data_IF_165213522450
#
_entry.id   IF_165213522450
#
_cell.length_a   1.000
_cell.length_b   1.000
_cell.length_c   1.000
_cell.angle_alpha   90.00
_cell.angle_beta   90.00
_cell.angle_gamma   90.00
#
_symmetry.space_group_name_H-M   'P 1'
#
loop_
_entity.id
_entity.type
_entity.pdbx_description
1 polymer ?
#
# COMPACT_ATOMS: atom_id res chain seq x y z
N UNK A 1 -19.09 -19.48 -4.73
CA UNK A 1 -18.43 -19.87 -3.70
C UNK A 1 -18.22 -18.79 -3.11
N UNK A 2 -18.28 -17.65 -1.66
CA UNK A 2 -17.20 -16.97 -1.02
C UNK A 2 -16.49 -17.68 -0.94
N UNK A 3 -15.08 -18.13 -1.23
CA UNK A 3 -13.57 -18.14 -0.54
C UNK A 3 -13.50 -17.63 0.87
N UNK A 4 -13.39 -18.86 1.51
CA UNK A 4 -12.64 -17.78 2.98
C UNK A 4 -11.82 -17.60 2.52
N UNK A 5 -11.64 -16.40 3.83
CA UNK A 5 -10.06 -15.14 3.27
C UNK A 5 -9.16 -16.16 4.45
N UNK A 6 -8.45 -16.67 3.79
CA UNK A 6 -7.06 -16.97 4.44
C UNK A 6 -5.75 -16.46 4.67
N UNK A 7 -5.71 -15.60 5.93
CA UNK A 7 -4.96 -14.70 5.86
C UNK A 7 -3.11 -15.23 5.79
N UNK A 8 -3.31 -16.69 6.53
CA UNK A 8 -1.58 -17.16 6.05
C UNK A 8 -0.91 -17.28 4.71
N UNK A 9 -1.85 -17.45 3.66
CA UNK A 9 -1.56 -17.22 2.64
C UNK A 9 -0.68 -15.64 1.98
N UNK A 10 -0.96 -14.76 2.66
CA UNK A 10 -0.32 -13.75 2.54
C UNK A 10 0.59 -13.33 3.14
N UNK A 11 0.62 -14.10 4.49
CA UNK A 11 1.83 -14.06 5.70
C UNK A 11 2.89 -14.94 4.90
N UNK A 12 2.74 -15.70 4.30
CA UNK A 12 3.69 -16.42 3.37
C UNK A 12 4.33 -15.65 2.69
N UNK A 13 4.05 -14.38 2.04
CA UNK A 13 4.48 -13.59 0.81
C UNK A 13 5.62 -13.31 1.51
N UNK A 14 7.10 -12.79 0.71
CA UNK A 14 8.40 -12.13 0.91
C UNK A 14 8.07 -11.01 1.50
N UNK A 15 9.30 -10.56 2.83
CA UNK A 15 8.54 -9.18 2.98
C UNK A 15 9.27 -8.30 2.06
N UNK A 16 9.18 -6.80 1.85
CA UNK A 16 8.89 -5.66 0.95
C UNK A 16 10.52 -5.33 0.32
N UNK A 17 11.77 -5.42 1.34
CA UNK A 17 13.53 -5.58 0.48
C UNK A 17 13.09 -6.68 -0.35
N UNK A 18 12.77 -7.87 0.14
CA UNK A 18 13.40 -9.01 -1.08
C UNK A 18 12.36 -9.09 -1.98
N UNK A 19 10.99 -8.53 -2.06
CA UNK A 19 10.07 -8.56 -2.80
C UNK A 19 10.66 -7.34 -3.96
N UNK A 20 11.06 -6.68 -3.55
CA UNK A 20 11.79 -5.44 -4.74
C UNK A 20 12.86 -6.18 -5.29
N UNK A 21 13.92 -6.22 -4.46
CA UNK A 21 14.60 -7.07 -5.07
C UNK A 21 14.45 -8.32 -5.70
N UNK A 22 13.48 -9.03 -5.60
CA UNK A 22 13.36 -10.23 -6.75
C UNK A 22 12.51 -9.55 -8.12
N UNK A 23 11.77 -7.94 -7.57
CA UNK A 23 11.10 -7.36 -9.29
C UNK A 23 12.13 -6.97 -9.94
N UNK A 24 13.09 -6.05 -9.56
CA UNK A 24 13.87 -5.77 -9.84
C UNK A 24 15.39 -6.64 -11.34
N UNK A 25 15.50 -8.21 -9.50
CA UNK A 25 16.25 -8.97 -10.66
C UNK A 25 15.28 -9.60 -11.98
N UNK A 26 14.12 -9.78 -12.13
CA UNK A 26 13.56 -10.74 -13.03
C UNK A 26 12.61 -9.68 -13.43
N UNK A 27 12.65 -8.30 -13.45
CA UNK A 27 12.08 -7.24 -14.35
C UNK A 27 11.52 -7.89 -15.65
N UNK A 28 12.51 -8.15 -16.39
CA UNK A 28 12.15 -8.74 -17.84
C UNK A 28 11.25 -10.10 -18.14
N UNK A 29 11.36 -11.07 -17.08
CA UNK A 29 10.32 -11.79 -16.74
C UNK A 29 9.18 -11.71 -16.89
N UNK A 30 8.91 -10.66 -16.03
CA UNK A 30 7.73 -10.61 -15.99
C UNK A 30 6.77 -9.91 -16.67
N UNK A 31 7.51 -9.37 -18.47
CA UNK A 31 7.10 -8.88 -19.48
C UNK A 31 6.62 -10.10 -20.13
N UNK A 32 7.57 -11.28 -20.16
CA UNK A 32 6.85 -12.77 -20.61
C UNK A 32 6.10 -13.54 -19.86
N UNK A 33 5.81 -13.33 -18.57
CA UNK A 33 4.86 -13.60 -17.92
C UNK A 33 3.53 -13.11 -17.98
N UNK A 34 3.92 -11.64 -18.30
CA UNK A 34 2.67 -10.64 -18.37
C UNK A 34 1.42 -10.93 -19.78
N UNK A 35 2.37 -11.48 -21.05
CA UNK A 35 2.85 -11.69 -22.28
C UNK A 35 1.43 -12.97 -22.10
N UNK A 36 2.01 -14.25 -21.23
CA UNK A 36 1.31 -15.15 -21.31
C UNK A 36 -0.17 -15.14 -20.55
N UNK A 37 -0.41 -13.83 -19.44
CA UNK A 37 -1.20 -13.85 -18.71
C UNK A 37 -2.84 -12.95 -19.74
N UNK A 38 -1.75 -12.29 -20.54
CA UNK A 38 -2.39 -11.20 -21.71
C UNK A 38 -3.06 -12.47 -22.91
N UNK A 39 -2.59 -13.45 -23.40
CA UNK A 39 -2.86 -14.41 -24.08
C UNK A 39 -3.76 -14.74 -23.94
N UNK A 40 -3.82 -15.50 -22.37
CA UNK A 40 -4.86 -16.50 -21.89
C UNK A 40 -5.89 -15.46 -21.64
N UNK A 41 -6.05 -14.28 -21.59
CA UNK A 41 -7.15 -13.52 -21.29
C UNK A 41 -7.71 -13.56 -20.11
N UNK A 42 -6.28 -13.60 -18.52
CA UNK A 42 -6.64 -13.40 -17.86
C UNK A 42 -5.92 -12.29 -16.94
N UNK A 43 -5.44 -11.03 -17.57
CA UNK A 43 -5.21 -10.01 -17.27
C UNK A 43 -5.93 -9.47 -16.24
N UNK A 44 -7.46 -9.24 -16.50
CA UNK A 44 -8.54 -9.15 -15.62
C UNK A 44 -8.82 -9.28 -14.39
N UNK A 45 -8.42 -10.50 -14.09
CA UNK A 45 -8.10 -11.72 -12.73
C UNK A 45 -6.81 -11.48 -12.01
N UNK A 46 -5.83 -11.43 -12.31
CA UNK A 46 -4.82 -11.49 -12.30
C UNK A 46 -4.10 -9.91 -11.69
N UNK A 47 -4.57 -8.69 -12.02
CA UNK A 47 -4.23 -7.56 -12.12
C UNK A 47 -4.99 -7.42 -10.60
N UNK A 48 -5.92 -7.52 -10.00
CA UNK A 48 -6.81 -7.06 -8.80
C UNK A 48 -6.02 -7.75 -7.75
N UNK A 49 -5.10 -8.68 -7.97
CA UNK A 49 -4.56 -9.00 -6.37
C UNK A 49 -3.16 -8.78 -6.16
N UNK A 50 -2.68 -7.59 -6.73
CA UNK A 50 -1.52 -6.83 -5.99
C UNK A 50 -1.43 -5.65 -5.28
N UNK A 51 -2.01 -5.69 -4.38
CA UNK A 51 -2.28 -4.73 -3.46
C UNK A 51 -1.38 -4.59 -2.59
N UNK A 52 -0.60 -3.41 -2.17
CA UNK A 52 0.16 -3.12 -0.77
C UNK A 52 0.34 -3.15 0.20
N UNK A 53 -0.85 -3.55 0.54
CA UNK A 53 -1.77 -3.86 1.77
C UNK A 53 -0.78 -4.77 2.83
N UNK A 54 0.00 -5.88 2.24
CA UNK A 54 0.19 -6.59 3.16
C UNK A 54 1.87 -6.86 3.72
N UNK A 55 2.81 -5.17 3.29
CA UNK A 55 3.86 -5.56 3.69
C UNK A 55 4.04 -4.58 5.19
N UNK A 56 4.76 -4.89 6.22
CA UNK A 56 5.10 -3.93 7.47
C UNK A 56 5.60 -2.91 6.63
N UNK A 57 4.92 -1.52 7.00
CA UNK A 57 5.17 -0.74 7.28
C UNK A 57 6.83 0.11 8.39
N UNK A 58 7.45 1.30 7.72
CA UNK A 58 8.75 1.33 8.63
C UNK A 58 7.82 2.23 9.86
N UNK A 59 8.52 2.23 10.66
CA UNK A 59 7.86 3.08 11.98
C UNK A 59 6.74 4.25 11.98
N UNK A 60 7.80 5.10 11.11
CA UNK A 60 7.55 7.01 10.60
C UNK A 60 6.90 6.67 9.04
N UNK A 61 6.75 5.17 8.62
CA UNK A 61 6.36 5.61 7.18
C UNK A 61 4.24 5.38 7.03
N UNK A 62 3.64 6.31 6.36
CA UNK A 62 2.73 5.94 5.83
C UNK A 62 1.47 5.86 4.74
N UNK A 63 0.87 4.92 4.64
CA UNK A 63 0.27 5.00 3.44
C UNK A 63 -0.59 6.22 2.99
N UNK A 64 -0.08 7.21 2.11
CA UNK A 64 -0.58 8.26 1.57
C UNK A 64 -1.70 8.02 1.17
N UNK A 65 -3.08 8.40 0.51
CA UNK A 65 -3.98 8.32 -0.74
C UNK A 65 -4.06 9.77 -1.05
N UNK A 66 -3.59 10.20 -2.36
CA UNK A 66 -3.78 11.67 -3.05
C UNK A 66 -5.08 11.31 -4.10
N UNK A 67 -5.52 12.93 -4.61
CA UNK A 67 -6.44 12.86 -5.24
C UNK A 67 -5.77 13.45 -6.66
N UNK A 68 -5.04 13.47 -7.62
CA UNK A 68 -4.52 14.15 -8.99
C UNK A 68 -5.55 14.09 -10.09
N UNK A 69 -5.75 15.12 -10.95
CA UNK A 69 -6.64 14.63 -12.20
C UNK A 69 -7.30 13.55 -12.10
N UNK A 70 -8.03 13.66 -11.56
CA UNK A 70 -9.34 12.22 -11.25
C UNK A 70 -8.39 11.24 -10.36
N UNK A 71 -7.76 10.75 -10.68
CA UNK A 71 -6.67 9.39 -10.49
C UNK A 71 -6.56 9.57 -9.06
N UNK A 72 -6.53 8.73 -8.47
CA UNK A 72 -6.20 8.17 -7.20
C UNK A 72 -4.64 7.32 -7.16
N UNK A 73 -3.87 7.77 -6.22
CA UNK A 73 -2.43 7.59 -6.00
C UNK A 73 -2.17 7.24 -4.80
N UNK A 74 -1.47 5.96 -4.31
CA UNK A 74 -1.67 5.29 -2.64
C UNK A 74 0.47 5.55 -2.54
N UNK A 75 0.73 6.71 -2.02
CA UNK A 75 2.38 6.72 -1.64
C UNK A 75 2.68 6.44 -0.51
N UNK A 76 4.12 5.67 -0.56
CA UNK A 76 4.56 5.67 1.10
C UNK A 76 5.07 6.60 1.61
N UNK A 77 4.93 7.45 2.43
CA UNK A 77 5.35 9.28 2.81
C UNK A 77 5.97 8.44 4.29
N UNK A 78 7.36 9.10 4.59
CA UNK A 78 8.40 8.76 5.77
C UNK A 78 8.09 10.26 6.32
N UNK A 79 7.69 10.72 7.50
CA UNK A 79 8.30 12.00 8.37
C UNK A 79 6.97 12.97 8.48
N UNK A 80 5.80 12.19 7.27
CA UNK A 80 4.53 12.90 7.84
C UNK A 80 4.19 12.85 9.02
N UNK A 81 3.78 14.54 9.23
CA UNK A 81 2.95 15.05 10.36
C UNK A 81 1.57 14.08 10.80
N UNK A 82 1.97 13.32 11.43
CA UNK A 82 0.39 12.86 12.54
C UNK A 82 -0.87 13.71 12.84
N UNK A 83 -0.64 14.79 12.98
CA UNK A 83 -1.81 16.09 12.62
C UNK A 83 -2.16 16.34 11.46
N UNK A 84 -1.51 15.91 10.68
CA UNK A 84 -1.82 16.03 9.29
C UNK A 84 -2.51 15.56 8.64
N UNK A 85 -2.77 14.21 9.27
CA UNK A 85 -3.99 12.64 8.55
C UNK A 85 -4.55 12.63 9.32
N UNK A 86 -5.74 11.40 8.45
CA UNK A 86 -6.96 10.63 8.86
C UNK A 86 -6.70 9.47 8.90
N UNK A 87 -6.63 8.66 9.15
CA UNK A 87 -6.53 6.95 9.20
C UNK A 87 -8.19 7.21 8.13
N UNK A 88 -8.55 6.12 6.80
CA UNK A 88 -9.82 6.42 7.13
C UNK A 88 -9.76 4.47 5.88
N UNK A 89 -8.18 3.84 6.47
CA UNK A 89 -8.95 2.17 6.52
C UNK A 89 -7.88 1.77 8.14
N UNK A 90 -8.30 0.90 8.30
CA UNK A 90 -8.21 0.43 9.62
C UNK A 90 -7.85 -1.33 9.04
N UNK A 91 -6.78 -1.97 9.92
CA UNK A 91 -6.60 -3.25 9.60
C UNK A 91 -6.63 -4.12 11.41
N UNK A 92 -7.69 -4.73 11.56
CA UNK A 92 -7.66 -5.80 12.95
C UNK A 92 -6.67 -6.69 12.56
N UNK A 93 -5.88 -6.51 13.74
CA UNK A 93 -4.83 -7.33 13.84
C UNK A 93 -5.26 -8.48 15.53
N UNK A 94 -4.96 -9.72 14.93
CA UNK A 94 -5.69 -10.90 15.79
C UNK A 94 -4.09 -11.43 16.52
N UNK A 95 -3.42 -11.26 17.62
CA UNK A 95 -2.87 -12.19 18.41
C UNK A 95 -2.76 -13.21 18.13
N UNK A 96 -2.50 -14.17 18.20
CA UNK A 96 -3.16 -15.86 19.25
C UNK A 96 -2.17 -15.69 20.07
N UNK A 97 -1.11 -15.14 20.67
CA UNK A 97 -0.68 -15.46 21.70
C UNK A 97 -1.20 -14.45 22.78
N UNK A 98 -1.88 -13.46 22.70
CA UNK A 98 -2.09 -12.77 23.96
C UNK A 98 -4.05 -12.89 23.89
N UNK A 99 -5.03 -13.44 22.63
CA UNK A 99 -5.84 -13.30 22.79
C UNK A 99 -6.51 -11.80 22.68
N UNK A 100 -5.00 -11.05 22.45
CA UNK A 100 -6.08 -9.68 22.34
C UNK A 100 -5.94 -9.15 20.36
N UNK A 101 -7.35 -8.45 20.23
CA UNK A 101 -7.60 -8.14 18.83
C UNK A 101 -7.80 -6.03 19.37
N UNK A 102 -6.13 -5.98 18.16
CA UNK A 102 -6.16 -4.21 18.33
C UNK A 102 -6.32 -3.79 16.32
N UNK A 103 -7.32 -2.63 16.61
CA UNK A 103 -6.93 -1.87 15.33
C UNK A 103 -5.94 -1.46 15.44
N UNK A 104 -5.42 -1.34 14.31
CA UNK A 104 -3.86 -0.40 13.37
C UNK A 104 -4.23 0.07 12.52
N UNK A 105 -4.74 1.70 12.17
CA UNK A 105 -4.77 2.20 11.29
C UNK A 105 -3.84 2.11 9.56
N UNK A 106 -4.44 1.90 8.89
CA UNK A 106 -3.79 1.16 7.63
C UNK A 106 -3.08 2.58 6.36
N UNK A 107 -3.78 2.99 5.88
CA UNK A 107 -3.89 4.07 5.17
C UNK A 107 -4.94 5.20 5.18
N UNK A 108 -4.16 6.21 5.01
CA UNK A 108 -4.45 7.57 5.66
C UNK A 108 -4.48 8.77 3.98
N UNK A 109 -5.38 9.67 4.57
CA UNK A 109 -5.33 10.70 3.97
C UNK A 109 -5.37 12.41 4.36
N UNK A 110 -5.16 13.38 3.81
CA UNK A 110 -4.75 14.30 4.27
C UNK A 110 -5.93 14.92 4.76
N UNK A 111 -6.02 15.99 5.92
CA UNK A 111 -7.23 16.62 6.88
C UNK A 111 -7.10 17.53 6.19
N UNK A 112 -7.69 17.77 5.06
CA UNK A 112 -8.24 18.83 4.09
C UNK A 112 -6.75 19.82 2.88
N UNK A 113 -6.78 19.07 2.06
CA UNK A 113 -6.49 20.11 1.01
C UNK A 113 -4.97 20.96 0.68
N UNK A 114 -4.00 20.75 1.70
CA UNK A 114 -2.99 20.99 1.55
C UNK A 114 -2.41 19.73 0.54
N UNK A 115 -2.55 20.20 -0.35
CA UNK A 115 -1.63 19.52 -1.64
C UNK A 115 -0.01 19.56 -1.20
N UNK A 116 1.14 18.77 -1.56
CA UNK A 116 2.71 19.02 -1.34
C UNK A 116 2.86 20.84 -1.83
N UNK A 117 1.91 20.77 -2.51
CA UNK A 117 2.67 22.77 -3.34
C UNK A 117 2.18 23.48 -2.72
N UNK A 118 1.62 23.52 -1.29
CA UNK A 118 0.65 24.37 -0.21
C UNK A 118 2.09 24.83 0.91
N UNK A 119 3.11 23.30 1.00
CA UNK A 119 4.18 23.56 1.81
C UNK A 119 5.42 24.90 1.75
N UNK A 120 5.42 24.21 0.13
CA UNK A 120 6.42 25.45 -0.56
C UNK A 120 6.56 26.03 -0.45
N UNK A 121 4.90 27.08 -0.68
CA UNK A 121 4.86 28.79 -0.38
C UNK A 121 5.16 29.48 0.76
N UNK A 122 4.82 28.87 2.13
CA UNK A 122 5.27 29.22 3.45
C UNK A 122 6.83 29.39 3.40
N UNK A 123 7.55 28.89 3.26
CA UNK A 123 9.10 28.34 3.79
C UNK A 123 9.83 30.08 2.70
N UNK A 124 9.14 30.94 1.70
CA UNK A 124 9.68 31.70 0.72
C UNK A 124 9.46 33.09 1.14
N UNK A 125 8.18 33.53 2.64
CA UNK A 125 7.87 34.55 3.10
C UNK A 125 8.47 34.60 4.77
N UNK A 126 9.72 33.80 4.94
CA UNK A 126 10.15 34.10 6.15
C UNK A 126 11.51 34.91 6.00
#
# INVERSE_FOLDING_TARGET
MLTTYEPSIFDGLNKFPVARQCLEKHKDALREAGAVICKHGLQQKVGLALLHKHFDLLPHERLIENIEDSKVYINPIIGVDDAAILPYLWKLNYTNVTQNSSWFPLEFQYKSAAQPDDIKAIESQG
#
